data_IF_191253525318
#
_entry.id   IF_191253525318
#
_cell.length_a   1.000
_cell.length_b   1.000
_cell.length_c   1.000
_cell.angle_alpha   90.00
_cell.angle_beta   90.00
_cell.angle_gamma   90.00
#
_symmetry.space_group_name_H-M   'P 1'
#
loop_
_entity.id
_entity.type
_entity.pdbx_description
1 polymer ?
#
# COMPACT_ATOMS: atom_id res chain seq x y z
N UNK A 1 5.09 -5.11 8.35
CA UNK A 1 3.75 -5.15 7.52
C UNK A 1 3.54 -4.22 8.09
N UNK A 2 3.27 -3.30 7.18
CA UNK A 2 2.07 -2.19 7.66
C UNK A 2 0.74 -1.84 7.25
N UNK A 3 0.12 -2.91 6.67
CA UNK A 3 -0.85 -2.70 5.64
C UNK A 3 -2.29 -2.54 6.15
N UNK A 4 -2.12 -2.76 7.41
CA UNK A 4 -3.83 -2.63 8.35
C UNK A 4 -3.75 -1.11 8.80
N UNK A 5 -2.46 -0.69 8.89
CA UNK A 5 -2.29 0.67 9.89
C UNK A 5 -2.84 1.93 8.91
N UNK A 6 -3.30 2.53 9.87
CA UNK A 6 -3.97 4.28 9.43
C UNK A 6 -2.75 5.11 9.53
N UNK A 7 -2.81 5.64 7.96
CA UNK A 7 -1.36 6.37 7.99
C UNK A 7 -1.83 7.70 8.26
N UNK A 8 -3.10 8.40 8.77
CA UNK A 8 -3.69 8.92 9.14
C UNK A 8 -3.47 9.50 10.46
N UNK A 9 -3.14 8.31 11.55
CA UNK A 9 -3.15 7.87 13.14
C UNK A 9 -2.24 7.25 13.34
N UNK A 10 -1.22 6.70 12.46
CA UNK A 10 0.00 6.61 12.72
C UNK A 10 0.88 7.32 13.69
N UNK A 11 1.88 6.76 14.47
CA UNK A 11 2.88 7.81 15.01
C UNK A 11 4.07 6.77 15.11
N UNK A 12 4.82 7.84 15.57
CA UNK A 12 6.21 6.59 16.15
C UNK A 12 7.25 6.41 14.43
N UNK A 13 7.49 4.83 14.68
CA UNK A 13 8.16 4.23 13.92
C UNK A 13 7.34 4.09 12.11
N UNK A 14 6.05 3.39 12.98
CA UNK A 14 5.28 2.75 11.71
C UNK A 14 4.67 4.21 10.59
N UNK A 15 4.79 5.20 11.56
CA UNK A 15 4.63 6.47 10.82
C UNK A 15 5.64 7.17 9.95
N UNK A 16 6.87 6.88 10.43
CA UNK A 16 8.33 7.51 9.49
C UNK A 16 8.34 6.52 8.41
N UNK A 17 7.76 5.10 8.35
CA UNK A 17 7.89 4.30 7.57
C UNK A 17 7.15 4.84 6.38
N UNK A 18 6.04 4.64 6.53
CA UNK A 18 4.66 5.31 5.60
C UNK A 18 5.35 6.18 5.28
N UNK A 19 5.36 7.34 6.00
CA UNK A 19 6.23 8.82 4.73
C UNK A 19 7.21 8.32 4.03
N UNK A 20 8.37 7.49 4.43
CA UNK A 20 9.45 6.92 3.77
C UNK A 20 8.82 6.55 2.34
N UNK A 21 7.95 5.39 2.50
CA UNK A 21 7.52 4.73 1.41
C UNK A 21 7.04 5.83 0.37
N UNK A 22 5.85 6.67 0.95
CA UNK A 22 5.50 7.99 -0.05
C UNK A 22 6.25 8.86 -0.86
N UNK A 23 7.06 9.37 0.54
CA UNK A 23 8.27 10.08 -0.42
C UNK A 23 8.90 9.30 -1.19
N UNK A 24 9.94 7.85 -1.22
CA UNK A 24 10.12 7.68 -2.64
C UNK A 24 9.23 7.32 -3.65
N UNK A 25 8.02 6.69 -3.46
CA UNK A 25 7.27 6.96 -4.58
C UNK A 25 7.07 8.21 -5.33
N UNK A 26 7.13 9.09 -4.53
CA UNK A 26 7.05 10.74 -5.05
C UNK A 26 8.50 11.16 -6.06
N UNK A 27 9.43 10.36 -5.50
CA UNK A 27 10.81 10.74 -6.35
C UNK A 27 10.91 9.83 -7.18
N UNK A 28 10.55 8.46 -7.63
CA UNK A 28 10.26 7.77 -8.38
C UNK A 28 9.39 7.33 -8.85
N UNK A 29 8.35 8.53 -9.09
CA UNK A 29 6.82 8.06 -10.02
C UNK A 29 6.88 7.84 -11.26
N UNK A 30 7.76 7.92 -11.89
CA UNK A 30 8.07 7.65 -13.29
C UNK A 30 8.12 5.64 -13.59
N UNK A 31 8.96 5.29 -12.21
CA UNK A 31 9.27 3.99 -12.58
C UNK A 31 8.83 3.22 -11.29
N UNK A 32 7.86 3.56 -10.49
CA UNK A 32 7.58 3.12 -9.37
C UNK A 32 6.02 3.87 -8.26
N UNK A 33 5.29 2.75 -7.99
CA UNK A 33 4.30 3.31 -7.73
C UNK A 33 3.88 2.96 -5.72
N UNK A 34 3.01 3.24 -5.39
CA UNK A 34 3.44 2.92 -4.14
C UNK A 34 1.62 2.85 -3.64
N UNK A 35 1.57 1.30 -3.37
CA UNK A 35 -0.14 1.13 -3.23
C UNK A 35 -0.06 0.97 -1.70
N UNK A 36 -1.25 1.56 -0.89
CA UNK A 36 -1.91 1.90 0.73
C UNK A 36 -2.72 1.50 0.37
N UNK A 37 -2.55 0.28 1.22
CA UNK A 37 -3.61 -1.00 1.60
C UNK A 37 -4.85 -1.06 2.60
N UNK A 38 -4.73 0.14 3.70
CA UNK A 38 -5.63 0.43 4.47
C UNK A 38 -6.71 1.89 3.67
N UNK A 39 -7.93 1.98 3.35
CA UNK A 39 -8.92 0.94 4.01
C UNK A 39 -9.26 -0.52 2.86
N UNK A 40 -8.42 -0.61 1.94
CA UNK A 40 -8.98 -1.67 1.02
C UNK A 40 -8.81 -3.22 1.96
N UNK A 41 -8.23 -3.35 2.89
CA UNK A 41 -7.69 -4.86 3.99
C UNK A 41 -9.37 -4.76 4.52
N UNK A 42 -9.88 -5.92 4.52
CA UNK A 42 -10.95 -6.22 5.40
C UNK A 42 -10.54 -6.58 6.50
N UNK A 43 -9.21 -6.84 7.24
CA UNK A 43 -9.30 -7.46 8.47
C UNK A 43 -7.99 -8.52 8.33
N UNK A 44 -7.70 -8.92 9.65
CA UNK A 44 -6.36 -9.20 9.81
C UNK A 44 -5.09 -8.38 10.12
N UNK A 45 -3.70 -8.48 10.75
CA UNK A 45 -2.70 -8.09 10.34
C UNK A 45 -1.93 -8.21 9.29
N UNK A 46 -1.05 -7.90 8.62
CA UNK A 46 -0.68 -7.86 7.75
C UNK A 46 0.39 -8.52 7.91
N UNK A 47 1.32 -9.04 8.65
CA UNK A 47 2.32 -9.75 9.13
C UNK A 47 1.85 -11.00 9.61
N UNK A 48 0.11 -11.12 9.80
CA UNK A 48 -0.35 -12.87 9.54
C UNK A 48 -1.38 -12.63 8.46
N UNK A 49 -0.54 -11.84 7.05
CA UNK A 49 -1.08 -12.41 5.80
C UNK A 49 -2.41 -12.34 5.54
N UNK A 50 -2.83 -11.17 6.48
CA UNK A 50 -4.26 -10.50 6.29
C UNK A 50 -5.37 -11.67 6.69
N UNK A 51 -4.66 -12.40 7.67
CA UNK A 51 -5.30 -13.30 8.07
C UNK A 51 -5.67 -14.49 6.80
N UNK A 52 -5.17 -14.59 5.92
CA UNK A 52 -5.69 -15.41 4.56
C UNK A 52 -7.41 -14.87 4.24
N UNK A 53 -7.46 -13.61 4.06
CA UNK A 53 -8.68 -13.00 3.50
C UNK A 53 -8.25 -12.44 1.92
N UNK A 54 -9.19 -13.82 1.33
CA UNK A 54 -8.78 -13.47 0.03
C UNK A 54 -9.39 -12.22 -0.74
N UNK A 55 -10.44 -11.87 -0.69
CA UNK A 55 -10.86 -10.73 -0.81
C UNK A 55 -10.19 -9.49 -0.99
N UNK A 56 -9.35 -9.53 0.55
CA UNK A 56 -8.18 -8.33 0.84
C UNK A 56 -7.04 -8.24 0.34
N UNK A 57 -6.53 -9.55 -0.57
CA UNK A 57 -5.74 -9.66 -1.79
C UNK A 57 -6.18 -9.85 -2.66
N UNK A 58 -7.39 -9.65 -3.65
CA UNK A 58 -8.22 -9.22 -4.82
C UNK A 58 -7.95 -7.84 -4.21
N UNK A 59 -8.72 -7.57 -3.40
CA UNK A 59 -8.32 -5.85 -3.47
C UNK A 59 -6.69 -5.02 -3.66
N UNK A 60 -6.36 -5.51 -3.17
CA UNK A 60 -4.55 -5.30 -3.07
C UNK A 60 -4.25 -5.53 -4.32
N UNK A 61 -4.31 -6.89 -5.00
CA UNK A 61 -3.71 -6.76 -6.36
C UNK A 61 -4.46 -6.19 -7.83
N UNK A 62 -5.94 -5.45 -7.64
CA UNK A 62 -6.57 -4.81 -8.39
C UNK A 62 -5.75 -3.68 -8.25
N UNK A 63 -5.60 -3.23 -6.83
CA UNK A 63 -4.79 -1.99 -6.70
C UNK A 63 -3.33 -1.92 -7.23
N UNK A 64 -2.94 -2.53 -7.30
CA UNK A 64 -1.55 -2.67 -7.71
C UNK A 64 -1.40 -2.99 -9.56
N UNK A 65 -2.69 -3.33 -9.85
CA UNK A 65 -2.50 -3.19 -11.68
C UNK A 65 -3.03 -2.03 -12.17
N UNK A 66 -3.99 -1.62 -11.24
CA UNK A 66 -4.67 0.09 -11.60
C UNK A 66 -3.21 1.16 -11.62
N UNK A 67 -2.21 1.05 -10.16
CA UNK A 67 -0.94 1.81 -10.33
C UNK A 67 -0.49 1.61 -11.47
N UNK A 68 0.06 0.16 -11.96
CA UNK A 68 1.09 -0.52 -12.88
C UNK A 68 0.37 0.33 -13.88
N UNK A 69 -0.91 0.05 -14.62
CA UNK A 69 -1.47 0.59 -15.45
C UNK A 69 -1.08 2.35 -15.34
N UNK A 70 -1.16 3.07 -14.27
CA UNK A 70 -0.79 4.60 -14.37
C UNK A 70 0.74 4.37 -14.96
N UNK A 71 1.82 3.88 -14.35
CA UNK A 71 3.00 3.80 -14.57
C UNK A 71 3.43 3.76 -16.32
N UNK A 72 2.48 2.76 -17.20
CA UNK A 72 2.98 2.58 -18.02
C UNK A 72 2.29 3.36 -18.85
N UNK A 73 1.23 4.42 -18.64
CA UNK A 73 1.09 5.89 -19.66
C UNK A 73 1.89 6.80 -19.28
N UNK A 74 2.66 6.67 -18.04
CA UNK A 74 3.40 8.04 -18.17
C UNK A 74 4.39 8.14 -18.66
N UNK A 75 4.73 6.40 -19.08
CA UNK A 75 5.78 6.58 -20.23
C UNK A 75 5.40 7.11 -21.68
#
# INVERSE_FOLDING_TARGET
>A
TLGQTNKETASGNEKLIIDGMFAFGKVHGDDAAVVYTHPVSMGGASNGHYGGNAKTYMNVGLAMGEAMVGLLKND
#
